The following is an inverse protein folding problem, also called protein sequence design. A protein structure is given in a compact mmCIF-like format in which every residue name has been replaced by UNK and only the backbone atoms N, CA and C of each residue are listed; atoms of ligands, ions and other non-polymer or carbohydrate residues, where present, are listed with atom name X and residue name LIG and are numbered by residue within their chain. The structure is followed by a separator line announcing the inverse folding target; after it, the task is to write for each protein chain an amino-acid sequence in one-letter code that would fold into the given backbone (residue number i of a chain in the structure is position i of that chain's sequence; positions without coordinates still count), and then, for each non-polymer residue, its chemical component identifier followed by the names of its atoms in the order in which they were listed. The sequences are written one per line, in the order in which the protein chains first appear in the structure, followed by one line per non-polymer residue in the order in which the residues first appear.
data_IF_951662297143
#
_entry.id   IF_951662297143
#
_cell.length_a   1.000
_cell.length_b   1.000
_cell.length_c   1.000
_cell.angle_alpha   90.00
_cell.angle_beta   90.00
_cell.angle_gamma   90.00
#
_symmetry.space_group_name_H-M   'P 1'
#
loop_
_entity.id
_entity.type
_entity.pdbx_description
1 polymer ?
#
# COMPACT_ATOMS: atom_id res chain seq x y z
N UNK A 1 -13.02 -9.85 -0.43
CA UNK A 1 -11.99 -11.12 -0.63
C UNK A 1 -13.00 -12.13 0.00
N UNK A 2 -12.55 -12.20 1.64
CA UNK A 2 -12.73 -13.55 2.64
C UNK A 2 -14.10 -13.87 2.28
N UNK A 3 -15.21 -13.56 2.12
CA UNK A 3 -16.56 -13.76 1.93
C UNK A 3 -16.55 -14.64 1.16
N UNK A 4 -16.26 -14.14 -0.29
CA UNK A 4 -16.30 -15.37 -1.85
C UNK A 4 -15.07 -16.38 -1.28
N UNK A 5 -13.89 -15.94 -0.69
CA UNK A 5 -13.26 -17.42 -0.75
C UNK A 5 -13.97 -18.25 0.61
N UNK A 6 -14.78 -18.19 1.66
CA UNK A 6 -15.78 -19.15 2.83
C UNK A 6 -16.51 -19.62 1.45
N UNK A 7 -17.10 -19.56 0.51
CA UNK A 7 -18.06 -20.21 -0.52
C UNK A 7 -16.92 -20.99 -1.43
N UNK A 8 -16.01 -20.59 -1.57
CA UNK A 8 -15.28 -21.26 -2.54
C UNK A 8 -14.50 -22.70 -1.76
N UNK A 9 -13.78 -22.13 -0.73
CA UNK A 9 -13.38 -23.28 0.23
C UNK A 9 -14.50 -24.23 0.74
N UNK A 10 -15.86 -23.81 1.21
CA UNK A 10 -16.64 -24.92 1.05
C UNK A 10 -17.05 -25.70 -0.22
N UNK A 11 -17.15 -25.30 -0.95
CA UNK A 11 -17.14 -25.68 -2.71
C UNK A 11 -15.87 -27.21 -2.80
N UNK A 12 -14.59 -26.51 -2.51
CA UNK A 12 -13.78 -27.38 -2.72
C UNK A 12 -13.68 -27.73 -1.22
N UNK A 13 -14.32 -28.29 -0.54
CA UNK A 13 -14.19 -29.07 1.24
C UNK A 13 -13.00 -28.84 1.81
N UNK A 14 -12.16 -27.39 1.72
CA UNK A 14 -11.31 -27.09 2.27
C UNK A 14 -11.53 -26.38 3.63
N UNK A 15 -11.47 -26.91 4.69
CA UNK A 15 -12.09 -27.16 5.79
C UNK A 15 -11.11 -26.06 6.92
N UNK A 16 -9.58 -25.68 6.38
CA UNK A 16 -8.64 -25.18 7.14
C UNK A 16 -8.36 -23.79 6.38
N UNK A 17 -9.49 -23.18 6.08
CA UNK A 17 -9.28 -22.06 5.28
C UNK A 17 -8.89 -20.58 6.63
N UNK A 18 -8.07 -20.23 6.24
CA UNK A 18 -6.87 -19.52 7.18
C UNK A 18 -7.42 -17.92 6.34
N UNK A 19 -8.19 -16.88 7.46
CA UNK A 19 -8.12 -15.45 6.97
C UNK A 19 -7.69 -14.87 8.48
N UNK A 20 -6.59 -13.97 7.98
CA UNK A 20 -5.74 -13.37 9.09
C UNK A 20 -6.03 -12.01 8.74
N UNK A 21 -6.51 -11.61 9.65
CA UNK A 21 -6.67 -9.85 9.69
C UNK A 21 -5.34 -9.10 10.68
N UNK A 22 -4.61 -8.57 10.47
CA UNK A 22 -3.56 -7.33 10.72
C UNK A 22 -3.74 -6.06 10.92
N UNK A 23 -4.05 -5.97 11.75
CA UNK A 23 -4.70 -4.02 12.21
C UNK A 23 -3.45 -3.81 13.15
N UNK A 24 -3.47 -2.44 14.02
CA UNK A 24 -2.33 -1.69 14.90
C UNK A 24 -3.38 -0.97 15.59
N UNK A 25 -3.30 -0.47 16.71
CA UNK A 25 -4.20 0.22 17.84
C UNK A 25 -4.66 1.68 17.12
N UNK A 26 -3.45 2.36 16.24
CA UNK A 26 -4.06 3.61 15.18
C UNK A 26 -5.40 3.55 14.24
N UNK A 27 -5.68 2.32 13.97
CA UNK A 27 -6.63 2.07 12.84
C UNK A 27 -7.89 1.55 13.22
N UNK A 28 -7.72 0.76 14.24
CA UNK A 28 -8.70 -0.58 14.15
C UNK A 28 -10.12 0.02 15.05
N UNK A 29 -10.19 1.28 15.40
CA UNK A 29 -11.35 1.77 15.50
C UNK A 29 -11.76 2.08 14.36
N UNK A 30 -11.17 2.99 13.09
CA UNK A 30 -11.62 3.40 12.07
C UNK A 30 -11.82 1.82 11.42
N UNK A 31 -10.80 1.47 11.33
CA UNK A 31 -11.26 -0.24 10.20
C UNK A 31 -11.56 -2.02 10.84
N UNK A 32 -12.57 -1.51 11.98
CA UNK A 32 -12.90 -2.83 13.00
C UNK A 32 -12.83 -3.94 11.58
N UNK A 33 -12.20 -5.51 12.75
CA UNK A 33 -11.98 -6.46 11.93
C UNK A 33 -13.64 -7.00 12.09
N UNK A 34 -13.46 -7.42 10.34
CA UNK A 34 -15.03 -8.30 10.26
C UNK A 34 -14.89 -9.64 10.94
N UNK A 35 -15.75 -10.18 11.26
CA UNK A 35 -16.28 -11.58 12.18
C UNK A 35 -15.80 -12.88 10.96
N UNK A 36 -16.02 -12.78 10.16
CA UNK A 36 -15.04 -13.58 8.77
C UNK A 36 -13.72 -14.03 9.41
N UNK A 37 -13.05 -12.57 10.09
CA UNK A 37 -11.59 -12.47 9.90
C UNK A 37 -11.73 -13.89 11.40
N UNK A 38 -10.72 -14.73 10.97
CA UNK A 38 -10.41 -16.06 12.04
C UNK A 38 -9.37 -16.32 12.94
N UNK A 39 -8.12 -15.14 12.56
CA UNK A 39 -7.00 -15.12 12.98
C UNK A 39 -6.58 -13.37 13.37
N UNK A 40 -6.98 -13.48 13.95
CA UNK A 40 -6.50 -11.62 14.31
C UNK A 40 -5.02 -11.57 15.13
N UNK A 41 -4.54 -10.39 14.66
CA UNK A 41 -3.19 -10.00 15.03
C UNK A 41 -2.89 -8.52 15.18
N UNK A 42 -2.85 -7.99 16.29
CA UNK A 42 -2.78 -6.47 16.41
C UNK A 42 -1.20 -6.28 16.66
N UNK A 43 -0.64 -6.04 15.61
CA UNK A 43 0.67 -5.11 15.29
C UNK A 43 0.96 -3.47 16.06
N UNK A 44 2.12 -3.54 17.05
CA UNK A 44 2.03 -2.29 17.34
C UNK A 44 2.49 -0.70 16.99
N UNK A 45 2.73 -0.92 15.38
CA UNK A 45 2.57 -0.05 14.80
C UNK A 45 2.10 -0.43 13.13
N UNK A 46 1.71 0.81 12.39
CA UNK A 46 1.80 1.12 10.87
C UNK A 46 3.00 -0.06 10.21
N UNK A 47 4.16 0.67 10.47
CA UNK A 47 5.53 0.04 9.85
C UNK A 47 5.48 -1.35 10.41
N UNK A 48 5.57 -2.11 11.82
CA UNK A 48 5.48 -3.49 11.94
C UNK A 48 4.52 -4.55 11.44
N UNK A 49 2.99 -3.78 11.38
CA UNK A 49 1.97 -3.94 10.15
C UNK A 49 2.36 -4.46 9.06
N UNK A 50 3.09 -3.54 8.11
CA UNK A 50 3.37 -3.45 6.95
C UNK A 50 4.44 -4.18 6.85
N UNK A 51 5.18 -4.13 7.64
CA UNK A 51 6.80 -5.82 7.68
C UNK A 51 5.76 -7.04 7.87
N UNK A 52 4.89 -7.18 8.77
CA UNK A 52 3.97 -8.18 8.45
C UNK A 52 3.56 -8.69 7.34
N UNK A 53 2.94 -8.03 6.71
CA UNK A 53 2.08 -8.56 5.42
C UNK A 53 3.21 -8.62 4.31
N UNK A 54 4.63 -8.18 4.10
CA UNK A 54 5.40 -8.56 3.15
C UNK A 54 5.80 -9.44 3.92
N UNK A 55 6.62 -9.97 5.10
CA UNK A 55 7.23 -11.33 5.24
C UNK A 55 6.35 -12.13 5.35
N UNK A 56 5.15 -12.07 5.82
CA UNK A 56 3.81 -13.82 5.87
C UNK A 56 3.65 -13.64 4.21
N UNK A 57 3.21 -12.49 3.52
CA UNK A 57 2.54 -12.90 2.11
C UNK A 57 2.92 -13.54 0.97
N UNK A 58 2.75 -14.18 0.22
CA UNK A 58 3.73 -15.35 -1.10
C UNK A 58 3.15 -14.61 -2.23
N UNK A 59 2.06 -13.45 -2.19
CA UNK A 59 1.64 -12.63 -3.20
C UNK A 59 0.49 -11.64 -3.15
N UNK A 60 0.62 -10.93 -3.59
CA UNK A 60 -0.23 -9.44 -3.23
C UNK A 60 -1.67 -9.07 -4.26
N UNK A 61 -2.97 -8.97 -3.70
CA UNK A 61 -3.50 -8.40 -4.83
C UNK A 61 -4.07 -7.41 -4.51
N UNK A 62 -3.97 -6.08 -5.27
CA UNK A 62 -4.47 -5.23 -4.82
C UNK A 62 -5.61 -4.45 -5.71
N UNK A 63 -6.66 -4.10 -4.57
CA UNK A 63 -7.59 -3.39 -5.39
C UNK A 63 -7.65 -2.00 -5.18
N UNK A 64 -9.13 -1.26 -6.09
CA UNK A 64 -8.62 0.51 -5.94
C UNK A 64 -8.79 0.94 -4.69
N UNK A 65 -7.92 1.53 -3.94
CA UNK A 65 -8.41 2.22 -2.90
C UNK A 65 -7.95 3.83 -2.73
N UNK A 66 -7.42 4.51 -1.55
CA UNK A 66 -7.78 6.03 -1.77
C UNK A 66 -5.97 5.96 -1.28
N UNK A 67 -5.14 6.74 -0.39
CA UNK A 67 -4.10 7.31 -0.17
C UNK A 67 -3.71 5.97 0.78
N UNK A 68 -4.31 5.22 1.81
CA UNK A 68 -3.98 3.95 2.02
C UNK A 68 -3.38 2.94 1.65
N UNK A 69 -4.16 2.64 0.17
CA UNK A 69 -3.65 1.81 -0.41
C UNK A 69 -2.51 2.36 -1.60
N UNK A 70 -2.48 3.46 -1.55
CA UNK A 70 -1.17 3.83 -2.08
C UNK A 70 0.13 3.83 -1.23
N UNK A 71 0.12 4.26 -0.42
CA UNK A 71 1.14 3.99 1.11
C UNK A 71 1.43 2.69 0.83
N UNK A 72 0.73 1.35 0.64
CA UNK A 72 0.81 -0.07 0.95
C UNK A 72 1.87 -0.09 -0.77
N UNK A 73 1.21 0.25 -1.71
CA UNK A 73 1.50 0.14 -3.10
C UNK A 73 2.94 0.35 -3.04
N UNK A 74 3.33 1.94 -2.58
CA UNK A 74 4.91 2.51 -2.52
C UNK A 74 5.45 1.49 -1.92
N UNK A 75 5.13 1.30 -0.45
CA UNK A 75 5.97 0.34 0.53
C UNK A 75 6.33 -1.13 -0.24
N UNK A 76 5.59 -1.87 -0.73
CA UNK A 76 5.90 -2.59 -1.77
C UNK A 76 6.71 -2.82 -2.46
N UNK A 77 6.71 -1.82 -3.40
CA UNK A 77 7.48 -2.02 -4.80
C UNK A 77 8.77 -1.07 -4.19
N UNK A 78 8.79 -0.19 -2.99
CA UNK A 78 9.93 0.16 -2.58
C UNK A 78 10.92 -0.93 -1.99
N UNK A 79 10.44 -1.83 -1.30
CA UNK A 79 11.37 -2.79 -0.93
C UNK A 79 11.32 -3.76 -2.35
N UNK A 80 10.69 -4.48 -3.34
CA UNK A 80 10.87 -4.38 -4.36
C UNK A 80 12.15 -3.82 -5.10
N UNK A 81 12.19 -2.83 -5.21
CA UNK A 81 13.22 -2.06 -6.26
C UNK A 81 14.32 -2.23 -5.23
N UNK A 82 14.10 -2.34 -4.21
CA UNK A 82 15.82 -2.82 -3.45
C UNK A 82 17.13 -3.41 -4.38
N UNK A 83 18.00 -2.98 -4.46
CA UNK A 83 18.93 -4.10 -5.35
C UNK A 83 19.25 -5.55 -4.66
N UNK A 84 19.25 -5.46 -3.59
CA UNK A 84 19.34 -7.14 -2.33
C UNK A 84 18.22 -7.99 -2.82
N UNK A 85 16.79 -7.45 -3.08
CA UNK A 85 15.27 -7.98 -3.36
C UNK A 85 15.37 -8.21 -5.48
N UNK A 86 16.15 -8.12 -5.95
CA UNK A 86 16.38 -8.27 -7.70
C UNK A 86 15.75 -9.45 -7.99
N UNK A 87 16.13 -10.30 -7.37
CA UNK A 87 15.83 -12.31 -7.35
C UNK A 87 14.13 -12.06 -7.08
N UNK A 88 13.37 -11.43 -6.03
CA UNK A 88 12.49 -11.94 -4.93
C UNK A 88 11.40 -12.07 -5.92
N UNK A 89 10.90 -13.30 -6.01
CA UNK A 89 9.39 -13.39 -7.35
C UNK A 89 8.09 -13.13 -7.03
N UNK A 90 8.25 -12.13 -5.97
CA UNK A 90 6.89 -12.26 -5.80
C UNK A 90 5.50 -11.52 -6.41
N UNK A 91 4.51 -11.72 -6.20
CA UNK A 91 3.71 -11.76 -7.62
C UNK A 91 2.83 -10.62 -6.90
N UNK A 92 2.69 -9.10 -7.60
CA UNK A 92 1.85 -8.14 -7.05
C UNK A 92 1.21 -8.06 -8.11
N UNK A 93 -0.49 -7.94 -8.02
CA UNK A 93 -1.52 -8.02 -9.36
C UNK A 93 -2.19 -6.51 -8.71
N UNK A 94 -2.31 -5.41 -9.17
CA UNK A 94 -3.37 -4.35 -8.95
C UNK A 94 -4.79 -5.03 -10.14
N UNK A 95 -5.72 -5.02 -9.51
CA UNK A 95 -7.00 -5.31 -10.38
C UNK A 95 -8.08 -5.00 -9.90
N UNK A 96 -8.96 -4.64 -10.71
CA UNK A 96 -10.75 -4.03 -10.22
C UNK A 96 -11.78 -4.61 -11.90
N UNK A 97 -13.11 -3.81 -11.41
CA UNK A 97 -13.92 -4.71 -12.27
C UNK A 97 -13.22 -3.29 -13.82
N UNK A 98 -14.29 -3.64 -14.66
CA UNK A 98 -14.11 -2.20 -15.59
C UNK A 98 -14.23 -1.23 -15.46
N UNK A 99 -15.05 -0.69 -14.69
CA UNK A 99 -15.07 0.83 -14.22
C UNK A 99 -13.22 1.63 -13.48
N UNK A 100 -13.07 0.56 -12.86
CA UNK A 100 -11.37 0.96 -12.55
C UNK A 100 -10.62 1.18 -13.32
N UNK A 101 -10.70 1.15 -14.63
CA UNK A 101 -9.53 0.80 -15.76
C UNK A 101 -8.76 2.23 -15.36
N UNK A 102 -9.66 3.24 -15.41
CA UNK A 102 -8.77 4.81 -15.39
C UNK A 102 -8.46 4.80 -14.36
N UNK A 103 -8.66 4.10 -13.58
CA UNK A 103 -8.19 3.97 -11.94
C UNK A 103 -6.63 4.05 -12.03
N UNK A 104 -6.47 2.93 -12.80
CA UNK A 104 -5.72 1.47 -12.78
C UNK A 104 -4.31 2.23 -13.40
N UNK A 105 -5.09 2.88 -14.48
CA UNK A 105 -3.89 4.00 -15.72
C UNK A 105 -3.54 4.72 -14.84
N UNK A 106 -4.20 5.69 -14.21
CA UNK A 106 -3.53 6.53 -13.53
C UNK A 106 -2.72 6.13 -12.56
N UNK A 107 -2.84 5.22 -11.77
CA UNK A 107 -1.48 4.70 -10.82
C UNK A 107 -0.42 4.42 -11.36
N UNK A 108 -0.77 3.88 -12.43
CA UNK A 108 0.40 3.49 -13.41
C UNK A 108 1.16 4.31 -14.05
N UNK A 109 0.32 4.90 -14.68
CA UNK A 109 1.37 6.74 -15.16
C UNK A 109 2.33 7.61 -13.89
N UNK A 110 1.45 7.42 -12.52
CA UNK A 110 1.73 8.21 -11.73
C UNK A 110 3.20 7.36 -11.04
N UNK A 111 3.37 5.61 -10.68
CA UNK A 111 4.27 4.80 -10.62
C UNK A 111 5.19 5.54 -11.56
N UNK A 112 5.16 5.23 -12.90
CA UNK A 112 6.18 5.01 -13.80
C UNK A 112 6.72 6.80 -14.47
N UNK A 113 5.66 7.92 -13.75
CA UNK A 113 6.25 8.93 -14.10
C UNK A 113 7.11 9.40 -12.35
N UNK A 114 7.08 8.68 -11.23
CA UNK A 114 7.68 9.21 -9.85
C UNK A 114 8.70 8.14 -9.90
N UNK A 115 8.80 6.99 -9.72
CA UNK A 115 9.61 6.01 -9.42
C UNK A 115 10.52 5.56 -10.84
N UNK A 116 9.95 5.46 -11.84
CA UNK A 116 10.62 5.73 -12.81
C UNK A 116 9.62 4.10 -13.93
N UNK A 117 9.94 3.78 -15.54
CA UNK A 117 9.09 2.98 -16.15
C UNK A 117 9.54 1.29 -15.47
N UNK A 118 10.98 1.49 -15.60
CA UNK A 118 11.39 0.11 -14.67
C UNK A 118 10.58 -0.53 -13.54
N UNK A 119 9.71 0.19 -12.67
CA UNK A 119 9.19 0.32 -11.65
C UNK A 119 8.28 -0.27 -12.06
N UNK A 120 7.47 -0.37 -12.69
CA UNK A 120 6.07 -0.91 -13.47
C UNK A 120 6.30 -2.43 -13.97
N UNK A 121 7.65 -3.41 -13.83
CA UNK A 121 7.56 -4.56 -14.12
C UNK A 121 7.55 -5.37 -12.83
N UNK A 122 6.96 -4.91 -11.37
CA UNK A 122 7.19 -5.63 -10.15
C UNK A 122 5.93 -5.34 -10.14
N UNK A 123 4.71 -5.52 -11.10
CA UNK A 123 3.24 -5.98 -11.18
C UNK A 123 2.99 -6.09 -12.08
N UNK A 124 1.60 -6.37 -12.16
CA UNK A 124 0.75 -6.87 -13.41
C UNK A 124 -0.51 -6.46 -13.11
N UNK A 125 -1.25 -5.50 -14.05
CA UNK A 125 -2.48 -4.81 -14.03
C UNK A 125 -3.35 -6.23 -14.96
N UNK A 126 -4.21 -6.15 -14.07
CA UNK A 126 -5.55 -7.13 -14.43
C UNK A 126 -7.19 -6.66 -14.58
N UNK A 127 -7.33 -6.24 -15.51
CA UNK A 127 -9.14 -5.63 -15.60
C UNK A 127 -9.77 -6.40 -15.77
N UNK A 128 -11.17 -6.44 -14.95
CA UNK A 128 -11.94 -7.84 -15.27
C UNK A 128 -11.50 -8.84 -15.56
N UNK A 129 -11.04 -9.71 -14.90
CA UNK A 129 -10.96 -10.91 -14.99
C UNK A 129 -10.28 -11.86 -13.57
N UNK A 130 -10.99 -11.96 -12.80
CA UNK A 130 -10.87 -12.57 -11.68
C UNK A 130 -10.39 -14.18 -11.53
N UNK A 131 -10.92 -14.49 -12.43
CA UNK A 131 -10.34 -15.89 -12.74
C UNK A 131 -8.19 -16.15 -13.14
N UNK A 132 -8.07 -14.94 -14.34
CA UNK A 132 -6.71 -14.86 -14.52
C UNK A 132 -5.74 -14.05 -13.24
N UNK A 133 -6.35 -13.25 -12.26
CA UNK A 133 -5.81 -13.02 -11.12
C UNK A 133 -5.44 -14.29 -10.39
N UNK A 134 -6.85 -14.97 -9.98
CA UNK A 134 -6.33 -16.26 -9.17
C UNK A 134 -5.34 -17.36 -9.83
N UNK A 135 -5.25 -17.70 -10.77
CA UNK A 135 -4.59 -17.78 -11.86
C UNK A 135 -3.00 -17.81 -11.85
N UNK A 136 -2.94 -16.33 -11.65
CA UNK A 136 -1.38 -15.52 -12.17
C UNK A 136 -0.66 -15.81 -10.27
N UNK A 137 -1.73 -15.20 -9.85
CA UNK A 137 -1.35 -15.65 -8.02
C UNK A 137 -0.80 -17.11 -7.61
N UNK A 138 -1.67 -17.78 -8.04
CA UNK A 138 -1.17 -19.56 -8.00
C UNK A 138 -0.04 -20.00 -8.19
N UNK A 139 0.50 -19.13 -9.67
CA UNK A 139 1.59 -19.31 -10.05
C UNK A 139 2.69 -18.90 -9.96
N UNK A 140 2.19 -17.43 -9.36
CA UNK A 140 3.30 -17.01 -8.46
C UNK A 140 3.64 -17.57 -7.38
N UNK A 141 3.43 -17.91 -6.42
CA UNK A 141 2.76 -18.74 -5.11
C UNK A 141 4.04 -19.66 -5.20
N UNK A 142 4.13 -20.54 -6.33
CA UNK A 142 4.76 -21.41 -6.87
C UNK A 142 6.32 -21.63 -7.01
N UNK A 143 6.32 -20.13 -7.66
CA UNK A 143 7.62 -19.78 -7.51
C UNK A 143 8.50 -19.21 -6.96
N UNK A 144 7.18 -18.33 -5.62
CA UNK A 144 8.01 -18.11 -4.27
C UNK A 144 8.54 -19.25 -3.93
N UNK A 145 7.51 -20.26 -3.71
CA UNK A 145 8.07 -21.94 -2.96
C UNK A 145 9.44 -22.40 -3.11
N UNK A 146 9.50 -22.59 -5.02
CA UNK A 146 10.98 -22.72 -5.23
C UNK A 146 11.94 -22.05 -5.07
N UNK A 147 11.90 -20.38 -5.07
CA UNK A 147 13.05 -20.13 -4.80
C UNK A 147 13.56 -19.32 -3.51
N UNK A 148 12.23 -20.01 -2.52
CA UNK A 148 12.50 -20.26 -0.44
C UNK A 148 13.15 -21.84 -0.49
N UNK A 149 12.86 -22.53 -1.14
CA UNK A 149 13.33 -24.08 -0.78
C UNK A 149 14.95 -23.76 -1.65
N UNK A 150 15.47 -22.85 -2.49
CA UNK A 150 16.92 -22.54 -3.07
C UNK A 150 17.20 -22.37 -2.45
N UNK A 151 16.93 -21.21 -1.75
CA UNK A 151 18.02 -20.47 -0.61
C UNK A 151 17.68 -20.13 0.80
N UNK A 152 17.06 -22.16 0.87
CA UNK A 152 16.84 -22.72 2.57
C UNK A 152 16.12 -21.42 3.60
N UNK A 153 15.32 -20.90 2.55
CA UNK A 153 14.72 -19.59 3.67
C UNK A 153 13.66 -20.29 3.95
N UNK A 154 12.40 -19.96 5.17
CA UNK A 154 11.50 -20.45 6.03
C UNK A 154 10.10 -19.85 4.38
N UNK A 155 9.16 -20.86 4.60
CA UNK A 155 7.77 -21.00 4.08
C UNK A 155 7.41 -19.62 4.36
N UNK A 156 7.09 -19.96 5.83
CA UNK A 156 5.85 -18.96 6.51
C UNK A 156 6.49 -17.94 6.70
N UNK A 157 7.58 -17.33 6.60
CA UNK A 157 7.88 -16.37 7.14
C UNK A 157 9.34 -16.03 6.04
N UNK A 158 9.56 -14.36 5.20
CA UNK A 158 10.05 -13.74 4.49
C UNK A 158 11.58 -13.17 5.37
N UNK A 159 12.73 -14.58 5.61
CA UNK A 159 14.14 -13.76 6.10
C UNK A 159 14.66 -13.00 5.27
N UNK A 160 14.55 -13.63 4.00
CA UNK A 160 15.55 -13.28 3.21
C UNK A 160 15.10 -11.63 1.91
N UNK A 161 13.82 -11.70 2.62
CA UNK A 161 13.68 -10.52 1.96
C UNK A 161 14.32 -9.02 2.52
N UNK A 162 15.33 -8.19 2.18
CA UNK A 162 15.67 -7.07 2.70
C UNK A 162 14.96 -6.33 2.66
N UNK A 163 15.04 -5.45 3.59
CA UNK A 163 13.70 -4.14 3.75
C UNK A 163 14.58 -2.99 5.16
N UNK A 164 15.11 -1.69 4.33
CA UNK A 164 16.02 -1.26 4.90
C UNK A 164 15.53 -0.51 6.26
N UNK A 165 16.09 0.29 7.01
CA UNK A 165 15.55 0.54 8.20
C UNK A 165 14.45 1.80 7.87
N UNK A 166 14.47 2.48 7.02
CA UNK A 166 13.69 3.73 7.10
C UNK A 166 12.16 3.19 6.82
N UNK A 167 11.87 1.96 6.41
CA UNK A 167 10.87 1.38 6.25
C UNK A 167 9.74 0.62 7.00
N UNK A 168 11.08 0.82 8.23
CA UNK A 168 10.58 -0.03 9.40
C UNK A 168 10.50 0.87 10.78
N UNK A 169 11.09 2.06 11.00
CA UNK A 169 11.08 3.22 12.04
C UNK A 169 9.51 3.81 11.54
N UNK A 170 8.93 3.54 12.86
CA UNK A 170 8.00 4.66 13.00
C UNK A 170 7.67 5.89 11.99
N UNK A 171 6.73 6.21 11.13
CA UNK A 171 6.63 7.46 11.10
C UNK A 171 6.02 8.65 11.93
N UNK A 172 5.99 9.66 12.62
CA UNK A 172 4.98 10.11 13.23
C UNK A 172 5.05 11.62 12.57
N UNK A 173 3.61 11.84 11.71
CA UNK A 173 3.76 13.04 10.95
C UNK A 173 3.17 14.22 11.80
N UNK A 174 4.15 14.79 11.54
CA UNK A 174 4.05 16.59 12.23
C UNK A 174 4.05 17.51 11.00
N UNK A 175 3.37 18.44 11.09
CA UNK A 175 3.93 19.44 10.06
C UNK A 175 5.36 19.77 9.64
N UNK A 176 6.53 19.85 10.88
CA UNK A 176 7.87 19.78 10.04
C UNK A 176 8.51 18.38 9.45
N UNK A 177 8.05 17.28 10.32
CA UNK A 177 8.34 16.05 9.60
C UNK A 177 7.91 15.79 8.11
N UNK A 178 6.43 16.32 7.71
CA UNK A 178 5.60 16.08 6.12
C UNK A 178 6.79 17.30 5.37
N UNK A 179 6.84 18.31 6.09
CA UNK A 179 7.95 19.39 5.11
C UNK A 179 9.10 19.44 4.85
N UNK A 180 9.78 18.06 5.67
CA UNK A 180 11.12 17.65 5.86
C UNK A 180 11.38 16.79 4.64
N UNK A 181 9.89 16.08 4.10
CA UNK A 181 10.45 14.37 3.21
C UNK A 181 11.33 15.18 1.95
N UNK A 182 11.81 14.27 1.84
CA UNK A 182 12.67 14.26 0.63
C UNK A 182 11.78 13.47 -0.66
N UNK A 183 11.04 14.85 -1.16
CA UNK A 183 10.43 14.53 -2.67
C UNK A 183 11.07 15.27 -3.25
N UNK A 184 12.01 14.54 -4.02
CA UNK A 184 13.05 14.96 -5.45
C UNK A 184 13.27 13.75 -6.02
N UNK A 185 13.95 14.09 -6.92
CA UNK A 185 14.01 12.54 -7.97
C UNK A 185 15.70 12.69 -7.97
N UNK A 186 16.71 13.05 -7.51
CA UNK A 186 17.64 13.02 -7.21
C UNK A 186 17.74 12.32 -5.46
N UNK A 187 17.49 11.42 -5.53
CA UNK A 187 17.83 9.92 -5.22
C UNK A 187 17.43 8.47 -5.76
N UNK A 188 18.05 7.39 -5.02
CA UNK A 188 17.57 6.25 -5.05
C UNK A 188 16.28 6.06 -5.30
N UNK A 189 15.43 5.10 -6.67
CA UNK A 189 13.71 4.82 -6.38
C UNK A 189 13.26 4.46 -5.43
N UNK A 190 14.15 3.12 -4.78
CA UNK A 190 13.24 2.57 -3.34
C UNK A 190 13.58 3.90 -2.08
N UNK A 191 14.50 4.78 -2.26
CA UNK A 191 14.38 5.79 -0.93
C UNK A 191 12.90 6.91 -1.51
N UNK A 192 12.97 7.11 -2.67
CA UNK A 192 11.90 7.74 -2.94
C UNK A 192 10.79 7.26 -2.65
N UNK A 193 10.61 5.98 -3.18
CA UNK A 193 9.08 5.24 -2.57
C UNK A 193 9.13 5.35 -1.49
N UNK A 194 10.37 5.16 -0.47
CA UNK A 194 10.03 5.87 1.15
C UNK A 194 9.47 6.73 1.26
N UNK A 195 9.84 7.88 1.24
CA UNK A 195 9.27 9.12 1.28
C UNK A 195 7.89 9.65 0.92
N UNK A 196 7.48 9.22 -0.05
CA UNK A 196 6.25 8.98 -0.78
C UNK A 196 4.98 8.23 0.31
N UNK A 197 5.70 7.19 0.66
CA UNK A 197 5.06 6.17 1.18
C UNK A 197 4.65 7.01 3.04
N UNK A 198 5.91 7.43 3.43
CA UNK A 198 5.83 8.53 4.45
C UNK A 198 4.58 9.43 4.07
N UNK A 199 5.04 10.04 3.32
CA UNK A 199 3.68 11.12 2.93
C UNK A 199 2.25 10.81 2.72
N UNK A 200 2.14 9.56 2.22
CA UNK A 200 0.51 9.21 2.04
C UNK A 200 0.07 8.48 3.65
N UNK A 201 0.73 8.16 4.28
CA UNK A 201 0.95 7.80 5.71
C UNK A 201 0.70 9.00 6.47
N UNK A 202 1.43 10.49 6.44
CA UNK A 202 0.73 11.50 7.02
C UNK A 202 -0.68 11.69 6.51
N UNK A 203 -0.85 11.62 4.97
CA UNK A 203 -2.40 12.14 5.22
C UNK A 203 -3.40 11.30 5.37
N UNK A 204 -3.23 9.83 5.37
CA UNK A 204 -4.46 8.97 6.40
C UNK A 204 -4.40 9.64 7.45
N UNK A 205 -2.41 10.01 8.44
CA UNK A 205 -3.15 9.84 9.52
C UNK A 205 -3.83 11.58 9.93
N UNK A 206 -3.59 12.33 9.01
CA UNK A 206 -4.19 13.63 8.93
C UNK A 206 -5.67 13.62 8.67
N UNK A 207 -6.12 12.55 8.30
CA UNK A 207 -7.91 12.49 7.98
C UNK A 207 -8.57 11.57 8.83
N UNK A 208 -8.30 10.74 9.08
CA UNK A 208 -8.60 9.43 10.44
C UNK A 208 -7.94 9.24 11.59
N UNK A 209 -6.55 9.78 12.21
CA UNK A 209 -6.14 9.57 13.08
C UNK A 209 -6.43 10.23 14.13
N UNK A 210 -6.57 9.82 15.45
CA UNK A 210 -6.96 11.45 16.31
C UNK A 210 -6.14 12.64 16.56
N UNK A 211 -4.53 12.21 16.58
CA UNK A 211 -3.56 12.70 17.02
C UNK A 211 -3.51 13.85 14.99
N UNK A 212 -3.47 13.36 14.20
CA UNK A 212 -3.08 13.86 13.07
C UNK A 212 -4.57 14.78 12.98
N UNK A 213 -5.80 14.25 12.82
CA UNK A 213 -6.70 15.26 13.08
C UNK A 213 -6.78 16.51 13.81
N UNK A 214 -6.13 16.81 15.11
CA UNK A 214 -6.03 17.18 15.74
C UNK A 214 -4.92 18.47 15.72
N UNK A 215 -3.96 17.66 14.91
CA UNK A 215 -2.92 18.56 14.27
C UNK A 215 -3.26 19.67 12.95
N UNK A 216 -4.26 18.75 12.33
CA UNK A 216 -4.91 19.68 11.43
C UNK A 216 -5.67 20.92 11.53
N UNK A 217 -6.52 20.27 12.89
CA UNK A 217 -7.20 21.55 13.14
C UNK A 217 -6.44 22.67 14.14
N UNK A 218 -5.84 22.30 14.76
CA UNK A 218 -4.64 23.23 15.36
C UNK A 218 -3.57 24.10 15.02
N UNK A 219 -3.28 23.64 13.83
CA UNK A 219 -1.76 24.02 12.66
C UNK A 219 -2.32 24.27 11.11
N UNK A 220 -3.18 24.28 10.77
CA UNK A 220 -4.01 24.33 9.72
C UNK A 220 -3.15 22.98 8.72
N UNK A 221 -3.13 22.24 7.47
CA UNK A 221 -2.79 21.61 6.33
C UNK A 221 -1.39 21.44 6.17
N UNK A 222 -0.87 19.74 6.31
CA UNK A 222 0.72 19.69 6.11
C UNK A 222 1.11 20.53 4.79
N UNK A 223 1.90 20.56 4.67
CA UNK A 223 2.65 21.55 3.61
C UNK A 223 3.59 20.48 2.98
N UNK A 224 3.02 19.94 1.69
CA UNK A 224 4.15 19.24 1.22
C UNK A 224 4.74 20.34 -0.01
N UNK A 225 6.28 19.36 -0.14
CA UNK A 225 7.22 20.53 -0.95
C UNK A 225 8.40 19.30 -1.66
N UNK A 226 8.88 20.17 -3.04
CA UNK A 226 9.45 18.87 -3.70
C UNK A 226 9.67 19.06 -5.06
N UNK A 227 10.51 18.24 -6.03
CA UNK A 227 10.27 18.73 -7.34
C UNK A 227 8.72 19.18 -7.90
N UNK A 228 9.01 20.11 -8.44
CA UNK A 228 7.98 20.71 -9.45
C UNK A 228 6.96 20.00 -10.28
N UNK A 229 7.90 18.87 -10.92
CA UNK A 229 6.92 17.87 -11.74
C UNK A 229 6.06 16.56 -10.71
N UNK A 230 7.55 16.02 -10.03
CA UNK A 230 6.85 15.23 -8.58
C UNK A 230 5.08 15.70 -8.14
N UNK A 231 5.49 17.44 -8.06
CA UNK A 231 3.97 18.21 -7.30
C UNK A 231 3.20 18.06 -7.57
N UNK A 232 3.63 18.36 -9.58
CA UNK A 232 2.09 18.75 -9.73
C UNK A 232 1.99 17.28 -9.95
N UNK A 233 2.31 15.74 -10.53
CA UNK A 233 1.86 14.95 -10.28
C UNK A 233 1.32 13.73 -9.31
N UNK A 234 1.25 14.52 -7.73
CA UNK A 234 0.73 13.91 -6.62
C UNK A 234 -0.75 14.76 -6.66
N UNK A 235 -0.84 16.10 -7.20
CA UNK A 235 -1.33 17.04 -6.91
C UNK A 235 -2.96 16.37 -7.79
N UNK A 236 -2.11 15.94 -9.16
CA UNK A 236 -2.87 15.23 -10.06
C UNK A 236 -3.66 14.14 -9.40
N UNK A 237 -2.99 13.00 -8.88
CA UNK A 237 -3.44 12.05 -8.25
C UNK A 237 -4.36 12.34 -6.94
N UNK A 238 -3.84 12.88 -5.76
CA UNK A 238 -4.53 12.96 -4.92
C UNK A 238 -5.74 13.98 -5.24
N UNK A 239 -6.10 14.85 -5.95
CA UNK A 239 -7.48 15.44 -6.53
C UNK A 239 -8.22 14.89 -7.47
N UNK A 240 -8.29 13.55 -7.79
CA UNK A 240 -8.50 12.40 -8.51
C UNK A 240 -9.39 12.20 -7.50
N UNK A 241 -8.45 11.18 -6.51
CA UNK A 241 -9.09 11.15 -5.21
C UNK A 241 -10.26 11.06 -4.63
N UNK A 242 -10.03 12.70 -4.59
CA UNK A 242 -11.16 13.75 -4.02
C UNK A 242 -12.09 13.86 -4.89
N UNK A 243 -12.10 14.09 -6.27
CA UNK A 243 -13.13 13.87 -7.11
C UNK A 243 -14.34 12.66 -7.25
N UNK A 244 -13.00 11.40 -7.19
CA UNK A 244 -14.08 9.86 -6.83
C UNK A 244 -14.49 9.84 -5.56
N UNK A 245 -14.57 10.69 -4.87
CA UNK A 245 -14.63 10.45 -3.38
C UNK A 245 -14.05 9.44 -2.43
N UNK A 246 -12.83 9.12 -2.85
CA UNK A 246 -12.53 8.49 -2.05
C UNK A 246 -11.52 8.45 -0.95
N UNK A 247 -11.38 9.74 -0.32
CA UNK A 247 -11.12 10.05 1.11
C UNK A 247 -11.67 9.96 1.82
N UNK A 248 -13.27 9.51 1.58
CA UNK A 248 -14.12 9.84 2.82
C UNK A 248 -14.79 8.35 2.99
N UNK A 249 -14.95 8.59 4.51
CA UNK A 249 -16.21 7.49 5.39
C UNK A 249 -17.46 8.25 5.31
N UNK A 250 -17.95 9.39 5.16
CA UNK A 250 -19.17 9.74 5.04
C UNK A 250 -19.34 10.76 3.93
N UNK A 251 -20.71 10.47 2.97
CA UNK A 251 -20.89 11.22 1.70
C UNK A 251 -21.71 12.34 1.67
N UNK A 252 -21.93 13.09 3.51
CA UNK A 252 -22.84 14.40 3.56
C UNK A 252 -21.88 15.77 4.01
N UNK A 253 -20.39 15.93 3.59
CA UNK A 253 -20.16 16.97 3.60
C UNK A 253 -19.01 17.27 3.16
N UNK A 254 -18.43 18.04 2.53
CA UNK A 254 -16.99 18.23 1.26
C UNK A 254 -16.09 17.88 2.12
N UNK A 255 -15.05 17.49 1.02
CA UNK A 255 -13.22 16.88 1.45
C UNK A 255 -12.64 18.51 2.20
N UNK A 256 -11.95 18.33 3.03
CA UNK A 256 -11.39 19.73 2.96
C UNK A 256 -10.06 18.66 3.67
N UNK A 257 -9.03 18.79 2.13
CA UNK A 257 -7.69 18.41 2.21
C UNK A 257 -6.95 18.34 3.26
N UNK A 258 -6.33 17.73 4.09
CA UNK A 258 -5.49 17.69 5.31
C UNK A 258 -4.31 18.02 4.96
N UNK A 259 -3.74 18.57 3.72
CA UNK A 259 -2.70 18.90 2.83
C UNK A 259 -3.04 19.58 2.05
N UNK A 260 -1.67 20.49 1.81
CA UNK A 260 -1.10 21.29 0.66
C UNK A 260 0.06 21.32 0.16
N UNK A 261 -0.20 21.17 -1.29
CA UNK A 261 0.97 21.03 -2.28
C UNK A 261 1.73 22.54 -2.47
N UNK A 262 2.95 22.44 -2.44
CA UNK A 262 3.58 23.98 -2.13
C UNK A 262 4.20 24.04 -3.32
N UNK A 263 4.34 24.88 -4.17
CA UNK A 263 4.75 25.00 -5.40
C UNK A 263 6.43 25.60 -5.08
#
# INVERSE_FOLDING_TARGET
PMKGATIAHAKQRYNNGLYIGITEPGIIASESPNPIVNSLVVMPDIEKRLEAFVRTGHGFVVFPGAVGTTEEILYLLGILMHPKNAEQPFPLILTGPKESKDYFDQIDDFIGATLGSKSQRFYEIIIDDPEKVAQRIQSGIRKVREFRRKLGDAFYYNWMLHIDQDYQWPFSPSHAAMSALNLHYAQPKHELACNLRKMFSGIVSGNIKEEGVLSIENNGPFQISGDPELMQKLDNLLSTFCSQRRMKLSRDTEYKPCYEIVA
#
